data_IF_067879671629
#
_entry.id   IF_067879671629
#
_cell.length_a   1.000
_cell.length_b   1.000
_cell.length_c   1.000
_cell.angle_alpha   90.00
_cell.angle_beta   90.00
_cell.angle_gamma   90.00
#
_symmetry.space_group_name_H-M   'P 1'
#
loop_
_entity.id
_entity.type
_entity.pdbx_description
1 polymer ?
#
# COMPACT_ATOMS: atom_id res chain seq x y z
N UNK A 1 -8.74 13.33 -10.68
CA UNK A 1 -9.39 13.88 -11.98
C UNK A 1 -9.40 12.25 -13.42
N UNK A 2 -9.94 11.34 -13.31
CA UNK A 2 -9.43 10.21 -13.67
C UNK A 2 -8.95 9.42 -15.33
N UNK A 3 -9.01 10.82 -16.47
CA UNK A 3 -7.94 10.59 -17.16
C UNK A 3 -7.69 12.09 -17.75
N UNK A 4 -6.25 12.06 -18.06
CA UNK A 4 -5.71 13.35 -18.18
C UNK A 4 -5.96 13.84 -19.54
N UNK A 5 -6.09 15.38 -19.46
CA UNK A 5 -6.73 16.20 -21.18
C UNK A 5 -6.27 15.89 -22.07
N UNK A 6 -6.58 15.58 -23.33
CA UNK A 6 -6.07 15.63 -24.44
C UNK A 6 -6.43 16.67 -25.25
N UNK A 7 -5.52 17.18 -25.67
CA UNK A 7 -5.62 18.54 -26.58
C UNK A 7 -5.22 18.38 -28.24
N UNK A 8 -5.87 18.77 -29.02
CA UNK A 8 -5.89 18.45 -30.48
C UNK A 8 -4.88 19.00 -31.04
N UNK A 9 -4.23 20.66 -30.16
CA UNK A 9 -3.10 21.54 -30.91
C UNK A 9 -2.38 21.79 -29.33
N UNK A 10 -0.88 22.48 -29.59
CA UNK A 10 -0.12 22.68 -28.68
C UNK A 10 0.14 24.29 -28.69
N UNK A 11 -0.01 24.48 -27.64
CA UNK A 11 0.55 26.31 -27.69
C UNK A 11 2.15 26.20 -28.07
N UNK A 12 2.20 27.69 -28.43
CA UNK A 12 3.77 27.42 -28.67
C UNK A 12 4.90 27.74 -27.65
N UNK A 13 5.73 26.71 -27.28
CA UNK A 13 6.67 26.44 -26.64
C UNK A 13 7.60 27.58 -26.17
N UNK A 14 7.62 28.22 -24.95
CA UNK A 14 8.28 29.86 -24.83
C UNK A 14 9.63 29.55 -25.02
N UNK A 15 10.31 28.33 -24.31
CA UNK A 15 11.90 27.87 -24.26
C UNK A 15 12.04 26.27 -24.99
N UNK A 16 13.65 27.12 -25.49
CA UNK A 16 14.20 25.24 -26.63
C UNK A 16 14.49 24.58 -25.36
N UNK A 17 13.84 23.47 -25.42
CA UNK A 17 14.17 22.18 -24.76
C UNK A 17 15.67 21.58 -24.18
N UNK A 18 16.20 22.32 -25.36
CA UNK A 18 17.85 21.82 -24.77
C UNK A 18 18.84 23.05 -24.42
N UNK A 19 18.37 24.21 -24.93
CA UNK A 19 19.73 25.27 -23.80
C UNK A 19 18.94 26.49 -23.81
N UNK A 20 17.30 25.70 -23.63
CA UNK A 20 16.29 27.05 -22.83
C UNK A 20 16.76 28.79 -24.00
N UNK A 21 17.13 28.79 -24.56
CA UNK A 21 17.42 30.07 -25.39
C UNK A 21 15.56 29.88 -25.61
N UNK A 22 15.41 31.28 -25.70
CA UNK A 22 13.58 31.60 -26.12
C UNK A 22 13.26 32.33 -27.92
N UNK A 23 14.11 32.04 -28.53
CA UNK A 23 14.27 32.32 -29.71
C UNK A 23 14.30 31.24 -30.48
N UNK A 24 12.92 30.73 -31.46
CA UNK A 24 12.46 29.65 -31.37
C UNK A 24 11.35 30.09 -32.84
N UNK A 25 12.34 29.11 -33.88
CA UNK A 25 11.28 29.31 -35.35
C UNK A 25 10.95 27.99 -35.83
N UNK A 26 9.39 28.20 -36.04
CA UNK A 26 8.05 27.13 -36.33
C UNK A 26 8.70 27.14 -37.77
N UNK A 27 9.13 25.39 -37.89
CA UNK A 27 9.75 25.17 -39.51
C UNK A 27 8.82 23.87 -39.95
N UNK A 28 8.00 23.23 -38.96
CA UNK A 28 7.00 22.36 -39.62
C UNK A 28 5.92 21.95 -38.95
N UNK A 29 5.00 22.21 -39.45
CA UNK A 29 3.20 21.05 -38.99
C UNK A 29 2.99 19.71 -39.51
N UNK A 30 2.94 18.59 -38.40
CA UNK A 30 2.44 17.56 -39.08
C UNK A 30 0.84 16.87 -38.39
N UNK A 31 0.28 16.51 -39.34
CA UNK A 31 -0.82 16.01 -38.60
C UNK A 31 -0.46 14.37 -37.87
N UNK A 32 -0.10 14.06 -37.06
CA UNK A 32 0.02 12.39 -36.27
C UNK A 32 -1.34 12.04 -35.67
N UNK A 33 -1.67 10.63 -36.86
CA UNK A 33 -2.07 9.81 -36.32
C UNK A 33 -2.36 9.42 -34.60
N UNK A 34 -3.43 9.17 -33.64
CA UNK A 34 -3.25 8.39 -32.06
C UNK A 34 -4.43 7.79 -32.39
N UNK A 35 -3.94 6.79 -30.67
CA UNK A 35 -5.02 6.13 -30.77
C UNK A 35 -5.68 6.57 -29.96
N UNK A 36 -6.64 7.16 -29.39
CA UNK A 36 -7.76 7.50 -28.95
C UNK A 36 -9.57 7.31 -29.22
N UNK A 37 -10.28 7.32 -28.07
CA UNK A 37 -11.51 7.28 -28.57
C UNK A 37 -12.78 8.55 -28.83
N UNK A 38 -11.61 9.00 -28.47
CA UNK A 38 -12.47 10.84 -28.88
C UNK A 38 -12.03 11.61 -30.26
N UNK A 39 -10.72 11.17 -30.46
CA UNK A 39 -9.82 11.66 -31.32
C UNK A 39 -8.56 10.80 -32.42
N UNK A 40 -8.50 11.27 -33.15
CA UNK A 40 -7.94 10.17 -34.23
C UNK A 40 -6.43 10.87 -35.14
N UNK A 41 -6.67 12.39 -34.79
CA UNK A 41 -5.46 13.11 -35.08
C UNK A 41 -5.29 14.54 -34.24
N UNK A 42 -3.80 14.79 -34.14
CA UNK A 42 -3.77 15.70 -33.34
C UNK A 42 -2.09 16.77 -34.73
N UNK A 43 -2.15 18.39 -33.90
CA UNK A 43 -1.71 18.66 -34.98
C UNK A 43 -0.49 18.96 -33.83
N UNK A 44 0.83 18.33 -34.28
CA UNK A 44 2.63 18.32 -34.01
C UNK A 44 3.21 19.56 -34.83
N UNK A 45 3.25 20.46 -33.85
CA UNK A 45 4.67 21.42 -34.25
C UNK A 45 5.67 20.95 -34.26
N UNK A 46 6.91 21.38 -34.87
CA UNK A 46 8.48 21.42 -34.97
C UNK A 46 9.15 22.63 -35.17
N UNK A 47 9.96 22.68 -34.10
CA UNK A 47 10.72 23.83 -33.83
C UNK A 47 12.23 23.98 -34.12
N UNK A 48 12.67 25.13 -34.48
CA UNK A 48 14.31 25.26 -34.71
C UNK A 48 14.90 26.41 -33.38
N UNK A 49 15.32 25.53 -32.87
CA UNK A 49 16.21 27.07 -32.01
C UNK A 49 17.14 27.73 -32.46
N UNK A 50 17.50 29.23 -32.60
CA UNK A 50 18.19 30.19 -33.34
C UNK A 50 19.73 29.95 -32.35
N UNK A 51 19.76 29.78 -30.90
CA UNK A 51 20.85 29.51 -30.03
C UNK A 51 21.35 28.23 -30.26
N UNK A 52 21.22 27.17 -29.83
CA UNK A 52 21.66 25.65 -30.04
C UNK A 52 21.95 24.85 -31.92
N UNK A 53 20.52 25.71 -32.33
CA UNK A 53 20.49 25.52 -33.60
C UNK A 53 19.82 23.75 -34.08
N UNK A 54 19.46 23.11 -33.09
CA UNK A 54 18.77 21.61 -32.35
C UNK A 54 17.33 22.34 -33.00
N UNK A 55 16.69 20.68 -33.62
CA UNK A 55 15.73 21.03 -33.88
C UNK A 55 14.59 19.90 -32.69
N UNK A 56 13.03 19.95 -32.82
CA UNK A 56 12.55 19.46 -31.68
C UNK A 56 10.97 19.25 -32.10
N UNK A 57 10.03 18.32 -31.68
CA UNK A 57 8.88 17.87 -31.57
C UNK A 57 7.99 18.88 -30.13
N UNK A 58 7.24 19.73 -30.49
CA UNK A 58 6.49 19.62 -29.48
C UNK A 58 4.87 19.50 -29.30
N UNK A 59 4.63 18.57 -28.75
CA UNK A 59 3.01 17.50 -28.67
C UNK A 59 2.17 18.49 -27.77
N UNK A 60 1.05 18.15 -28.34
CA UNK A 60 -0.39 18.97 -26.92
C UNK A 60 -0.26 18.32 -26.28
N UNK A 61 -1.03 18.46 -24.95
CA UNK A 61 -1.44 18.17 -23.62
C UNK A 61 -2.07 16.77 -23.96
N UNK A 62 -1.56 15.62 -23.33
CA UNK A 62 -2.17 14.28 -23.03
C UNK A 62 -1.22 13.35 -24.61
N UNK A 63 -0.75 14.25 -25.71
CA UNK A 63 0.07 13.28 -25.96
C UNK A 63 1.42 13.78 -26.22
N UNK A 64 2.33 12.52 -26.55
CA UNK A 64 3.46 12.65 -26.72
C UNK A 64 3.87 11.51 -28.10
N UNK A 65 5.55 11.06 -27.91
CA UNK A 65 5.92 9.98 -29.38
C UNK A 65 4.79 8.96 -29.66
N UNK A 66 4.67 8.66 -28.20
CA UNK A 66 4.02 7.16 -28.85
C UNK A 66 2.04 7.76 -29.31
N UNK A 67 2.04 6.52 -30.04
CA UNK A 67 0.38 7.16 -30.92
C UNK A 67 -0.53 6.89 -29.90
N UNK A 68 -0.31 6.47 -28.38
CA UNK A 68 -1.55 6.41 -27.56
C UNK A 68 -1.21 7.73 -26.80
N UNK A 69 -2.59 8.36 -26.55
CA UNK A 69 -2.94 9.19 -26.29
C UNK A 69 -2.53 8.75 -24.43
N UNK A 70 -2.31 9.18 -23.55
CA UNK A 70 -1.76 9.71 -21.95
C UNK A 70 -3.32 9.23 -21.37
N UNK A 71 -4.14 9.32 -21.80
CA UNK A 71 -5.45 9.28 -21.51
C UNK A 71 -6.02 7.88 -21.89
N UNK A 72 -5.70 7.37 -23.15
CA UNK A 72 -5.92 5.95 -23.26
C UNK A 72 -4.84 5.26 -22.39
N UNK A 73 -3.44 5.59 -22.60
CA UNK A 73 -2.52 4.31 -21.19
C UNK A 73 -3.40 4.78 -20.29
N UNK A 74 -4.11 5.50 -19.39
CA UNK A 74 -4.35 5.69 -18.12
C UNK A 74 -5.83 4.72 -17.78
N UNK A 75 -6.34 4.56 -19.06
CA UNK A 75 -7.91 3.89 -19.04
C UNK A 75 -7.18 2.45 -19.45
N UNK A 76 -6.10 2.00 -20.47
CA UNK A 76 -5.80 1.09 -20.16
C UNK A 76 -5.39 -0.32 -18.82
N UNK A 77 -4.44 1.22 -18.01
CA UNK A 77 -3.82 0.63 -16.65
C UNK A 77 -5.42 0.52 -15.76
N UNK A 78 -6.11 1.62 -15.57
CA UNK A 78 -7.83 1.25 -14.74
C UNK A 78 -8.02 0.18 -15.26
N UNK A 79 -8.36 -0.66 -16.66
CA UNK A 79 -9.16 -1.87 -16.89
C UNK A 79 -8.52 -2.62 -16.58
N UNK A 80 -6.93 -2.75 -16.40
CA UNK A 80 -6.16 -4.20 -15.61
C UNK A 80 -6.39 -3.93 -14.23
N UNK A 81 -6.55 -3.24 -13.82
CA UNK A 81 -6.35 -2.75 -12.39
C UNK A 81 -7.51 -3.34 -11.78
N UNK A 82 -9.25 -3.12 -12.68
CA UNK A 82 -10.25 -4.06 -12.04
C UNK A 82 -10.65 -5.05 -12.33
N UNK A 83 -9.60 -5.80 -12.89
CA UNK A 83 -9.12 -7.30 -12.87
C UNK A 83 -9.60 -7.59 -14.17
N UNK A 84 -8.93 -6.75 -15.90
CA UNK A 84 -9.57 -7.16 -16.78
C UNK A 84 -8.02 -7.98 -17.04
N UNK A 85 -7.69 -8.82 -17.90
CA UNK A 85 -6.48 -9.61 -18.67
C UNK A 85 -6.03 -8.56 -19.95
N UNK A 86 -4.41 -7.92 -20.15
CA UNK A 86 -4.09 -7.55 -21.05
C UNK A 86 -4.63 -7.17 -22.73
N UNK A 87 -5.04 -9.34 -22.43
CA UNK A 87 -6.07 -9.51 -24.03
C UNK A 87 -7.70 -8.83 -23.65
N UNK A 88 -8.28 -8.73 -22.68
CA UNK A 88 -9.53 -8.31 -22.36
C UNK A 88 -9.48 -6.75 -22.33
N UNK A 89 -8.31 -5.88 -21.60
CA UNK A 89 -8.33 -4.79 -21.70
C UNK A 89 -8.76 -4.04 -24.23
N UNK A 90 -7.65 -5.27 -24.70
CA UNK A 90 -7.67 -4.61 -25.77
C UNK A 90 -8.62 -4.77 -26.55
N UNK A 91 -9.69 -6.01 -26.03
CA UNK A 91 -10.91 -6.60 -26.46
C UNK A 91 -12.11 -5.14 -26.34
N UNK A 92 -12.04 -4.84 -25.00
CA UNK A 92 -12.88 -3.44 -24.61
C UNK A 92 -12.14 -2.33 -25.38
N UNK A 93 -11.57 -1.99 -25.25
CA UNK A 93 -11.33 -1.15 -26.12
C UNK A 93 -11.22 -0.88 -27.47
N UNK A 94 -11.23 -2.18 -28.17
CA UNK A 94 -11.77 -2.38 -29.61
C UNK A 94 -13.53 -2.02 -29.63
N UNK A 95 -14.21 -2.61 -29.05
CA UNK A 95 -15.55 -2.30 -28.89
C UNK A 95 -15.76 -0.51 -29.19
N UNK A 96 -14.86 0.18 -28.44
CA UNK A 96 -14.70 1.97 -28.64
C UNK A 96 -13.96 2.55 -29.98
N UNK A 97 -13.56 1.00 -31.28
CA UNK A 97 -12.98 1.66 -32.00
C UNK A 97 -11.50 1.82 -31.55
N UNK A 98 -10.75 1.61 -30.72
CA UNK A 98 -9.45 1.41 -29.97
C UNK A 98 -8.72 0.11 -30.54
N UNK A 99 -8.01 -0.15 -31.46
CA UNK A 99 -6.64 -1.40 -31.27
C UNK A 99 -5.97 -0.69 -30.44
N UNK A 100 -6.05 -1.89 -29.69
CA UNK A 100 -4.47 -1.94 -28.52
C UNK A 100 -3.87 -3.54 -28.03
N UNK A 101 -2.98 -3.50 -28.47
CA UNK A 101 -2.02 -4.68 -28.10
C UNK A 101 -1.94 -5.35 -26.50
N UNK A 102 -1.75 -6.53 -26.59
CA UNK A 102 -1.48 -7.01 -25.25
C UNK A 102 -0.01 -6.39 -24.56
N UNK A 103 0.60 -6.46 -25.61
CA UNK A 103 2.03 -5.42 -24.93
C UNK A 103 2.25 -3.86 -24.89
N UNK A 104 1.37 -3.89 -25.41
CA UNK A 104 0.51 -1.85 -25.11
C UNK A 104 0.25 -2.02 -24.00
N UNK A 105 -1.01 -2.76 -23.44
CA UNK A 105 -1.13 -2.99 -22.36
C UNK A 105 -0.38 -3.45 -21.57
N UNK A 106 0.52 -3.95 -21.75
CA UNK A 106 1.26 -4.14 -20.43
C UNK A 106 2.38 -3.00 -20.09
N UNK A 107 2.74 -2.43 -21.24
CA UNK A 107 3.33 -1.37 -21.10
C UNK A 107 3.11 -0.15 -20.17
N UNK A 108 1.91 0.52 -20.61
CA UNK A 108 1.09 0.84 -20.07
C UNK A 108 0.83 0.88 -18.58
N UNK A 109 0.38 0.02 -17.97
CA UNK A 109 0.44 -0.19 -16.53
C UNK A 109 1.79 -0.40 -16.30
N UNK A 110 3.17 -0.76 -16.69
CA UNK A 110 4.55 -0.41 -15.98
C UNK A 110 4.42 1.02 -15.89
N UNK A 111 4.28 2.06 -16.88
CA UNK A 111 4.25 2.97 -17.06
C UNK A 111 3.70 4.07 -15.75
N UNK A 112 2.10 3.71 -15.44
CA UNK A 112 1.11 3.50 -14.21
C UNK A 112 2.15 3.69 -13.20
N UNK A 113 2.74 2.43 -12.98
CA UNK A 113 3.57 1.88 -11.35
C UNK A 113 4.54 2.98 -11.54
N UNK A 114 5.33 3.14 -12.52
CA UNK A 114 6.29 4.05 -12.55
C UNK A 114 6.07 5.72 -12.06
N UNK A 115 5.05 6.40 -12.62
CA UNK A 115 4.15 7.50 -12.40
C UNK A 115 3.49 7.25 -10.78
N UNK A 116 3.48 5.94 -9.96
CA UNK A 116 2.85 6.06 -9.07
C UNK A 116 4.38 6.42 -8.10
N UNK A 117 5.13 5.22 -8.49
CA UNK A 117 6.30 5.36 -7.70
C UNK A 117 6.79 6.86 -7.25
N UNK A 118 7.24 7.49 -8.66
CA UNK A 118 7.57 8.93 -8.88
C UNK A 118 6.68 9.88 -8.26
N UNK A 119 5.35 9.54 -8.13
CA UNK A 119 4.43 10.72 -6.77
C UNK A 119 4.92 9.79 -5.84
N UNK A 120 4.96 9.24 -4.82
CA UNK A 120 5.10 9.07 -3.80
C UNK A 120 6.05 9.08 -3.39
N UNK A 121 7.42 9.01 -4.11
CA UNK A 121 8.71 9.18 -3.79
C UNK A 121 9.06 11.01 -3.28
N UNK A 122 9.69 10.40 -1.68
CA UNK A 122 9.81 11.59 -0.77
C UNK A 122 8.39 12.46 -0.59
N UNK A 123 7.32 11.75 -0.49
CA UNK A 123 6.10 12.08 -0.09
C UNK A 123 6.03 11.90 1.22
N UNK A 124 6.02 13.12 2.36
CA UNK A 124 5.50 12.65 3.72
C UNK A 124 4.44 11.77 4.19
N UNK A 125 4.77 10.94 5.09
CA UNK A 125 3.89 9.57 5.07
C UNK A 125 3.83 9.07 7.22
N UNK A 126 3.45 10.19 7.71
CA UNK A 126 3.20 9.87 9.47
C UNK A 126 3.19 8.94 9.93
N UNK A 127 1.94 8.37 9.19
CA UNK A 127 1.73 6.59 10.00
C UNK A 127 1.40 5.96 8.54
N UNK A 128 1.85 4.90 8.57
CA UNK A 128 1.75 3.57 7.72
C UNK A 128 1.37 2.76 8.24
N UNK A 129 0.81 1.87 7.54
CA UNK A 129 -0.14 0.55 7.53
C UNK A 129 0.64 -0.38 7.05
N UNK A 130 1.62 -1.48 7.68
CA UNK A 130 2.12 -2.00 7.20
C UNK A 130 1.65 -3.84 7.30
N UNK A 131 1.56 -4.51 6.57
CA UNK A 131 1.77 -5.93 6.87
C UNK A 131 1.85 -6.94 5.55
N UNK A 132 1.97 -8.23 5.54
CA UNK A 132 2.20 -9.04 4.71
C UNK A 132 1.16 -9.75 3.38
N UNK A 133 1.80 -9.84 2.52
CA UNK A 133 0.70 -10.74 2.05
C UNK A 133 1.33 -11.63 1.04
N UNK A 134 0.68 -12.63 0.92
CA UNK A 134 0.78 -13.73 -0.14
C UNK A 134 0.50 -13.92 -1.71
N UNK A 135 1.25 -13.98 -2.41
CA UNK A 135 0.58 -13.88 -4.08
C UNK A 135 1.60 -15.01 -4.60
N UNK A 136 0.42 -15.93 -5.07
CA UNK A 136 1.32 -16.47 -5.64
C UNK A 136 2.64 -17.28 -5.64
N UNK A 137 2.45 -17.93 -4.28
CA UNK A 137 3.59 -18.61 -3.62
C UNK A 137 4.82 -18.06 -3.18
N UNK A 138 4.40 -16.39 -3.62
CA UNK A 138 5.63 -15.54 -2.84
C UNK A 138 4.69 -14.24 -1.48
N UNK A 139 5.82 -14.36 -0.58
CA UNK A 139 5.90 -13.21 0.46
C UNK A 139 5.97 -12.16 -0.17
N UNK A 140 5.21 -10.54 0.45
CA UNK A 140 5.38 -10.02 -0.32
C UNK A 140 4.93 -8.66 1.22
N UNK A 141 5.68 -7.52 1.25
CA UNK A 141 5.27 -6.52 2.76
C UNK A 141 5.01 -5.57 1.78
N UNK A 142 3.20 -5.22 2.23
CA UNK A 142 2.82 -3.47 1.76
C UNK A 142 2.92 -2.60 2.90
N UNK A 143 3.13 -1.59 2.44
CA UNK A 143 3.41 -0.03 2.98
C UNK A 143 2.05 0.57 2.63
N UNK A 144 1.20 0.94 3.43
CA UNK A 144 0.50 2.17 2.66
C UNK A 144 0.04 3.92 3.80
N UNK A 145 0.35 4.37 3.32
CA UNK A 145 -0.02 5.60 4.04
C UNK A 145 -1.62 5.47 4.28
N UNK A 146 -1.77 5.39 5.76
CA UNK A 146 -2.62 5.67 6.35
C UNK A 146 -3.75 7.06 6.04
N UNK A 147 -3.21 8.13 5.82
CA UNK A 147 -3.45 9.88 5.94
C UNK A 147 -4.92 9.38 4.38
N UNK A 148 -4.23 8.52 3.22
CA UNK A 148 -4.68 8.85 2.04
C UNK A 148 -4.96 7.62 1.57
N UNK A 149 -4.49 6.10 2.08
CA UNK A 149 -4.78 4.86 1.78
C UNK A 149 -4.08 4.69 0.41
N UNK A 150 -2.97 5.39 -0.22
CA UNK A 150 -2.49 5.32 -1.35
C UNK A 150 -0.62 4.05 -0.77
N UNK A 151 -1.05 2.95 -1.19
CA UNK A 151 0.44 2.58 -1.37
C UNK A 151 1.82 2.97 -1.50
N UNK A 152 2.78 2.78 -0.73
CA UNK A 152 3.77 3.88 -0.61
C UNK A 152 4.82 3.20 -0.99
N UNK A 153 4.83 1.96 -0.67
CA UNK A 153 5.57 0.35 -1.41
C UNK A 153 5.07 -0.53 -1.06
N UNK A 154 5.51 -1.44 -2.02
CA UNK A 154 5.79 -2.80 -2.10
C UNK A 154 7.05 -3.80 -2.66
N UNK A 155 7.70 -4.50 -1.14
CA UNK A 155 8.92 -4.89 -1.60
C UNK A 155 7.81 -6.89 -1.74
N UNK A 156 9.28 -7.08 -2.09
CA UNK A 156 9.15 -8.65 -2.48
C UNK A 156 10.24 -9.32 -0.88
N UNK A 157 8.90 -9.25 -0.43
CA UNK A 157 9.98 -9.89 1.47
C UNK A 157 9.05 -10.49 1.77
N UNK A 158 9.74 -11.84 2.61
CA UNK A 158 8.58 -12.64 3.54
C UNK A 158 8.05 -11.66 4.37
N UNK A 159 7.33 -11.78 5.26
CA UNK A 159 7.54 -11.34 6.53
C UNK A 159 7.77 -11.97 7.62
N UNK A 160 8.37 -13.05 7.06
CA UNK A 160 9.12 -13.89 8.42
C UNK A 160 10.58 -13.75 8.26
N UNK A 161 10.75 -12.85 7.40
CA UNK A 161 12.30 -11.66 7.25
C UNK A 161 12.49 -10.81 7.96
N UNK A 162 12.18 -11.05 9.59
CA UNK A 162 12.30 -9.72 10.29
C UNK A 162 13.28 -8.71 10.01
N UNK A 163 14.83 -9.34 9.77
CA UNK A 163 15.90 -8.26 9.23
C UNK A 163 15.50 -7.65 8.11
N UNK A 164 15.47 -7.85 6.65
CA UNK A 164 14.57 -7.94 5.79
C UNK A 164 13.05 -6.77 5.99
N UNK A 165 12.66 -7.07 6.78
CA UNK A 165 11.30 -5.86 6.78
C UNK A 165 12.22 -4.62 7.80
N UNK A 166 12.60 -5.21 8.23
CA UNK A 166 13.56 -3.73 9.58
C UNK A 166 14.22 -2.51 8.55
N UNK A 167 15.23 -3.48 7.82
CA UNK A 167 15.65 -2.64 6.58
C UNK A 167 15.09 -2.09 5.85
N UNK A 168 13.80 -2.79 5.50
CA UNK A 168 13.04 -2.06 4.04
C UNK A 168 12.50 -0.80 5.05
N UNK A 169 11.54 -0.87 5.98
CA UNK A 169 10.88 -0.06 7.53
C UNK A 169 11.92 1.10 7.12
N UNK A 170 13.13 1.27 7.56
CA UNK A 170 14.16 1.80 8.16
C UNK A 170 13.97 2.85 6.55
N UNK A 171 14.29 2.51 5.72
CA UNK A 171 14.39 3.31 4.76
C UNK A 171 13.01 3.93 4.05
N UNK A 172 12.16 3.25 3.96
CA UNK A 172 10.63 3.97 3.87
C UNK A 172 10.62 4.91 5.49
N UNK A 173 10.83 4.80 6.17
CA UNK A 173 10.65 5.81 7.51
C UNK A 173 11.90 7.09 6.90
N UNK A 174 13.10 6.90 6.23
CA UNK A 174 14.00 8.17 6.23
C UNK A 174 13.51 8.50 4.77
N UNK A 175 13.06 7.92 3.85
CA UNK A 175 12.44 8.67 2.74
C UNK A 175 10.95 9.18 2.90
N UNK A 176 9.98 9.02 3.78
CA UNK A 176 8.48 9.66 3.65
C UNK A 176 8.58 10.19 5.30
N UNK A 177 9.58 10.22 6.18
CA UNK A 177 9.46 10.27 7.56
C UNK A 177 8.17 10.07 8.35
N UNK A 178 8.10 8.51 8.32
CA UNK A 178 7.21 7.97 8.87
C UNK A 178 7.45 8.27 10.70
N UNK A 179 6.58 7.83 11.41
CA UNK A 179 6.59 8.14 12.98
C UNK A 179 5.97 7.36 13.30
N UNK A 180 4.85 6.56 12.87
CA UNK A 180 3.87 5.65 13.73
C UNK A 180 3.77 4.54 12.38
N UNK A 181 3.42 3.20 12.72
CA UNK A 181 2.99 2.20 12.48
C UNK A 181 1.66 1.02 12.87
N UNK A 182 1.42 1.29 11.95
CA UNK A 182 -0.16 0.56 12.23
C UNK A 182 0.08 -1.38 12.08
N UNK A 183 0.01 -2.44 12.59
CA UNK A 183 -0.02 -3.77 11.70
C UNK A 183 -0.35 -4.57 12.53
N UNK A 184 -0.43 -6.26 12.15
CA UNK A 184 -0.96 -7.51 13.28
C UNK A 184 -0.29 -7.21 14.02
N UNK A 185 -1.16 -7.98 15.39
CA UNK A 185 -0.36 -8.66 16.48
C UNK A 185 0.77 -9.34 16.42
N UNK A 186 1.74 -9.31 15.49
CA UNK A 186 2.96 -10.05 15.52
C UNK A 186 4.24 -9.45 16.28
N UNK A 187 4.71 -10.68 17.05
CA UNK A 187 6.15 -9.88 17.78
C UNK A 187 6.90 -9.37 17.26
N UNK A 188 7.36 -10.00 16.04
CA UNK A 188 8.50 -9.21 15.55
C UNK A 188 8.24 -7.14 15.24
N UNK A 189 7.47 -7.68 15.09
CA UNK A 189 7.23 -5.49 14.86
C UNK A 189 7.65 -5.15 16.08
N UNK A 190 7.09 -5.60 17.53
CA UNK A 190 7.32 -5.44 18.78
C UNK A 190 8.63 -4.59 18.85
N UNK A 191 9.54 -5.31 18.67
CA UNK A 191 11.33 -5.25 18.81
C UNK A 191 11.80 -4.28 17.62
N UNK A 192 11.19 -4.32 16.73
CA UNK A 192 11.52 -3.47 15.73
C UNK A 192 11.20 -2.55 15.13
N UNK A 193 9.94 -1.81 16.10
CA UNK A 193 9.53 -0.61 16.34
C UNK A 193 10.63 0.29 17.27
N UNK A 194 10.32 -0.25 18.48
CA UNK A 194 11.57 0.09 19.63
C UNK A 194 12.78 0.74 18.88
N UNK A 195 14.01 -0.64 18.52
CA UNK A 195 15.16 0.24 17.43
C UNK A 195 14.54 0.92 15.90
N UNK A 196 12.92 1.40 15.90
CA UNK A 196 13.16 2.57 14.62
C UNK A 196 12.80 3.66 15.30
N UNK A 197 12.52 3.41 16.78
CA UNK A 197 11.56 4.97 17.57
C UNK A 197 10.52 4.67 16.92
N UNK A 198 9.92 3.94 16.40
CA UNK A 198 8.11 3.92 15.57
C UNK A 198 7.90 3.98 17.05
N UNK A 199 6.19 5.20 17.16
CA UNK A 199 4.91 4.59 17.46
C UNK A 199 4.39 3.07 16.61
N UNK A 200 3.70 2.51 18.04
CA UNK A 200 2.99 1.26 17.30
C UNK A 200 1.84 1.08 17.56
N UNK A 201 0.91 0.93 16.77
CA UNK A 201 -0.37 0.89 16.91
C UNK A 201 -0.98 -0.56 16.33
N UNK A 202 -1.07 -1.46 17.31
CA UNK A 202 -1.67 -2.71 16.81
C UNK A 202 -3.17 -2.83 16.27
N UNK A 203 -3.21 -3.49 15.07
CA UNK A 203 -4.91 -3.60 14.63
C UNK A 203 -5.85 -4.00 16.05
N UNK A 204 -6.64 -3.03 16.07
CA UNK A 204 -7.31 -3.73 17.22
C UNK A 204 -8.39 -4.37 16.26
N UNK A 205 -8.66 -4.87 15.49
CA UNK A 205 -9.58 -5.64 15.13
C UNK A 205 -9.24 -7.08 15.56
N UNK A 206 -7.60 -7.23 15.25
CA UNK A 206 -7.37 -8.67 15.30
C UNK A 206 -6.76 -8.61 16.48
N UNK A 207 -6.42 -7.65 17.19
CA UNK A 207 -6.87 -7.74 19.01
C UNK A 207 -7.67 -8.30 19.51
N UNK A 208 -8.70 -7.78 19.40
CA UNK A 208 -10.53 -8.13 19.83
C UNK A 208 -10.63 -9.48 19.66
N UNK A 209 -10.42 -10.08 18.08
CA UNK A 209 -10.53 -11.46 17.64
C UNK A 209 -9.91 -12.58 18.40
N UNK A 210 -8.62 -12.49 18.37
CA UNK A 210 -7.90 -13.13 19.06
C UNK A 210 -7.58 -13.44 20.41
N UNK A 211 -8.14 -11.92 21.06
CA UNK A 211 -8.58 -12.19 22.54
C UNK A 211 -10.03 -12.57 23.23
N UNK A 212 -10.93 -12.20 22.28
CA UNK A 212 -12.29 -12.74 22.56
C UNK A 212 -12.10 -14.27 22.26
N UNK A 213 -11.71 -14.88 21.22
CA UNK A 213 -11.39 -16.45 21.17
C UNK A 213 -10.52 -17.24 22.49
N UNK A 214 -9.54 -16.12 22.54
CA UNK A 214 -8.60 -16.88 23.97
C UNK A 214 -9.68 -17.08 25.23
N UNK A 215 -9.99 -15.53 25.28
CA UNK A 215 -11.05 -15.44 26.61
C UNK A 215 -12.11 -16.94 26.56
N UNK A 216 -13.16 -16.94 25.04
CA UNK A 216 -13.27 -17.70 25.20
C UNK A 216 -13.29 -19.53 25.32
N UNK A 217 -12.08 -19.89 24.83
CA UNK A 217 -11.57 -21.11 25.28
C UNK A 217 -11.34 -21.63 26.51
N UNK A 218 -10.54 -20.09 27.27
CA UNK A 218 -10.05 -20.12 28.78
C UNK A 218 -11.56 -20.36 29.74
N UNK A 219 -12.92 -20.09 29.18
CA UNK A 219 -13.92 -20.18 30.19
C UNK A 219 -14.51 -21.58 30.03
N UNK A 220 -14.03 -22.60 29.10
CA UNK A 220 -14.11 -23.55 28.83
C UNK A 220 -13.64 -24.99 29.73
N UNK A 221 -11.84 -23.95 30.12
CA UNK A 221 -11.54 -24.67 30.71
C UNK A 221 -11.02 -24.64 32.19
N UNK A 222 -11.41 -22.92 32.64
CA UNK A 222 -11.13 -22.81 33.98
C UNK A 222 -11.82 -23.48 35.25
N UNK A 223 -11.13 -23.49 36.26
CA UNK A 223 -12.22 -23.32 37.21
C UNK A 223 -12.79 -22.31 37.46
N UNK A 224 -13.98 -22.32 38.22
CA UNK A 224 -14.63 -21.74 38.62
C UNK A 224 -15.00 -20.21 39.21
N UNK A 225 -13.48 -20.36 40.17
CA UNK A 225 -13.04 -19.10 40.68
C UNK A 225 -12.21 -17.97 39.68
N UNK A 226 -11.64 -18.54 38.90
CA UNK A 226 -10.81 -17.51 37.93
C UNK A 226 -11.87 -17.09 36.68
N UNK A 227 -13.38 -17.13 36.40
CA UNK A 227 -14.54 -16.73 35.44
C UNK A 227 -13.57 -15.60 35.67
N UNK A 228 -14.06 -15.10 37.07
CA UNK A 228 -13.91 -13.34 37.22
C UNK A 228 -13.15 -12.08 36.41
N UNK A 229 -11.84 -13.56 36.38
CA UNK A 229 -10.92 -12.42 35.72
C UNK A 229 -10.65 -12.78 34.29
N UNK A 230 -11.54 -13.26 33.85
CA UNK A 230 -11.34 -13.44 31.99
C UNK A 230 -12.71 -12.04 32.02
N UNK A 231 -13.54 -12.06 32.43
CA UNK A 231 -14.72 -10.80 32.46
C UNK A 231 -14.18 -9.88 32.45
N UNK A 232 -13.07 -9.88 33.51
CA UNK A 232 -12.45 -8.46 34.02
C UNK A 232 -11.53 -8.02 32.64
N UNK A 233 -10.25 -9.10 31.96
CA UNK A 233 -9.70 -9.03 30.89
C UNK A 233 -10.73 -8.81 29.94
N UNK A 234 -12.24 -8.70 29.55
CA UNK A 234 -13.26 -8.42 28.89
C UNK A 234 -13.47 -7.18 28.66
N UNK A 235 -14.25 -6.96 29.54
CA UNK A 235 -14.17 -5.54 29.84
C UNK A 235 -13.36 -4.53 29.85
N UNK A 236 -11.97 -4.44 30.48
CA UNK A 236 -10.38 -4.10 29.89
C UNK A 236 -10.58 -4.24 28.30
N UNK A 237 -10.31 -5.08 27.44
CA UNK A 237 -10.56 -4.97 26.22
C UNK A 237 -11.39 -4.06 25.63
N UNK A 238 -12.73 -4.16 25.88
CA UNK A 238 -13.43 -3.42 25.44
C UNK A 238 -14.18 -1.67 25.28
N UNK A 239 -13.68 -1.64 27.16
CA UNK A 239 -13.42 -0.09 26.89
C UNK A 239 -11.87 0.55 27.13
N UNK A 240 -10.84 -0.05 26.84
CA UNK A 240 -9.55 0.44 26.76
C UNK A 240 -9.01 1.58 27.68
N UNK A 241 -9.47 1.50 28.96
CA UNK A 241 -8.99 2.17 30.20
C UNK A 241 -7.58 2.67 30.16
N UNK A 242 -7.17 4.09 30.22
CA UNK A 242 -6.07 4.27 29.79
C UNK A 242 -4.66 3.03 31.46
N UNK A 243 -5.39 3.37 32.32
CA UNK A 243 -4.71 2.39 33.26
C UNK A 243 -5.10 0.59 32.98
N UNK A 244 -5.63 0.28 31.83
CA UNK A 244 -5.79 -1.30 31.75
C UNK A 244 -4.52 -2.33 31.55
N UNK A 245 -3.39 -1.50 31.43
CA UNK A 245 -2.22 -2.51 31.27
C UNK A 245 -1.90 -2.66 32.76
N UNK A 246 -1.68 -1.90 33.32
CA UNK A 246 -0.88 -2.03 34.98
C UNK A 246 -2.33 -3.02 35.99
N UNK A 247 -3.99 -2.47 35.94
CA UNK A 247 -5.00 -3.42 35.97
C UNK A 247 -4.72 -4.88 35.30
N UNK A 248 -4.36 -5.18 34.53
CA UNK A 248 -4.11 -6.74 33.73
C UNK A 248 -2.91 -7.03 34.54
N UNK A 249 -1.71 -6.14 34.80
CA UNK A 249 -1.20 -7.00 35.72
C UNK A 249 -0.92 -7.40 37.01
N UNK A 250 -1.82 -6.13 37.82
CA UNK A 250 -2.41 -6.81 38.88
C UNK A 250 -3.10 -7.86 39.23
N UNK A 251 -3.91 -8.08 38.13
CA UNK A 251 -4.41 -9.79 37.67
C UNK A 251 -3.36 -10.71 37.77
N UNK A 252 -2.53 -10.57 36.85
CA UNK A 252 -1.50 -11.18 36.37
C UNK A 252 -0.59 -12.09 37.88
N UNK A 253 -0.41 -10.96 38.99
CA UNK A 253 0.10 -11.21 40.08
C UNK A 253 -0.99 -12.12 40.93
N UNK A 254 -2.11 -11.84 41.02
CA UNK A 254 -3.04 -13.06 41.66
C UNK A 254 -3.03 -14.26 41.30
N UNK A 255 -3.14 -14.26 39.88
CA UNK A 255 -2.89 -15.55 39.16
C UNK A 255 -1.98 -16.73 39.49
N UNK A 256 -1.77 -17.56 39.99
CA UNK A 256 -0.62 -18.46 40.43
C UNK A 256 0.36 -19.05 39.26
N UNK A 257 1.77 -19.30 39.49
CA UNK A 257 2.36 -19.60 38.00
C UNK A 257 3.62 -20.50 38.44
N UNK A 258 3.08 -21.81 37.87
CA UNK A 258 4.24 -22.96 38.63
C UNK A 258 4.35 -23.69 37.16
N UNK A 259 4.77 -23.40 36.61
CA UNK A 259 5.42 -23.53 35.21
C UNK A 259 6.59 -24.05 35.50
N UNK A 260 7.18 -25.56 36.28
CA UNK A 260 8.33 -26.26 36.11
C UNK A 260 8.88 -26.97 34.86
N UNK A 261 10.41 -26.12 34.55
CA UNK A 261 10.78 -26.86 33.32
C UNK A 261 10.34 -28.64 33.22
N UNK A 262 9.57 -28.94 31.36
CA UNK A 262 9.30 -29.99 31.16
C UNK A 262 7.68 -30.55 31.65
N UNK A 263 6.89 -29.48 32.59
CA UNK A 263 5.06 -29.70 32.61
C UNK A 263 4.53 -29.31 31.47
N UNK A 264 3.51 -29.84 31.32
CA UNK A 264 2.45 -29.15 30.43
C UNK A 264 1.69 -27.81 30.86
N UNK A 265 1.01 -27.36 30.10
CA UNK A 265 0.70 -26.35 30.54
C UNK A 265 -0.62 -26.14 30.88
N UNK A 266 -1.17 -25.58 31.65
CA UNK A 266 -2.68 -25.77 32.94
C UNK A 266 -3.35 -24.70 32.09
N UNK A 267 -4.57 -24.35 32.05
CA UNK A 267 -5.19 -23.26 31.90
C UNK A 267 -4.93 -22.66 32.57
N UNK A 268 -4.40 -22.52 33.49
CA UNK A 268 -4.90 -20.97 34.47
C UNK A 268 -3.07 -20.54 34.29
N UNK A 269 -1.76 -21.68 33.79
CA UNK A 269 -1.17 -20.62 32.89
C UNK A 269 -1.09 -20.20 31.73
N UNK A 270 -2.07 -20.71 30.81
CA UNK A 270 -2.71 -20.22 29.69
C UNK A 270 -3.23 -18.50 30.10
N UNK A 271 -4.22 -18.71 31.35
CA UNK A 271 -4.64 -17.11 31.62
C UNK A 271 -3.74 -16.34 31.90
N UNK A 272 -2.39 -16.85 32.89
CA UNK A 272 -1.25 -16.01 33.38
C UNK A 272 -0.84 -15.59 32.01
N UNK A 273 -0.14 -16.10 31.19
CA UNK A 273 0.25 -16.11 29.96
C UNK A 273 -0.13 -14.93 29.08
N UNK A 274 -1.41 -15.15 28.84
CA UNK A 274 -2.60 -14.05 28.45
C UNK A 274 -2.52 -12.84 28.95
N UNK A 275 -3.06 -12.89 30.69
CA UNK A 275 -2.58 -11.27 31.18
C UNK A 275 -1.39 -10.52 31.10
N UNK A 276 -0.23 -11.40 31.25
CA UNK A 276 1.23 -10.54 30.55
C UNK A 276 1.32 -10.46 29.03
N UNK A 277 0.99 -11.02 28.63
CA UNK A 277 1.24 -10.32 26.95
C UNK A 277 0.20 -8.94 26.74
N UNK A 278 -0.85 -9.38 27.25
CA UNK A 278 -2.09 -8.07 26.76
C UNK A 278 -1.53 -7.07 27.76
N UNK A 279 -1.06 -7.26 28.79
CA UNK A 279 -0.68 -5.94 29.80
C UNK A 279 1.29 -5.13 29.41
N UNK A 280 2.04 -6.47 29.11
CA UNK A 280 3.08 -5.56 28.21
C UNK A 280 2.49 -5.05 27.24
N UNK A 281 1.56 -5.49 26.22
CA UNK A 281 1.30 -5.12 24.84
C UNK A 281 0.45 -3.49 25.05
N UNK A 282 -0.10 -3.23 26.13
CA UNK A 282 -0.92 -2.14 26.37
C UNK A 282 -1.10 -1.47 25.69
N UNK A 283 0.04 -0.44 25.82
CA UNK A 283 0.22 1.22 25.40
C UNK A 283 0.54 1.09 23.72
N UNK A 284 0.73 -0.21 23.15
CA UNK A 284 0.35 -0.58 21.96
C UNK A 284 -0.79 -1.04 20.63
N UNK A 285 -1.85 -1.27 21.85
CA UNK A 285 -3.52 -1.81 21.69
C UNK A 285 -4.12 -0.14 21.92
N UNK A 286 -3.29 0.60 22.47
CA UNK A 286 -4.03 2.35 22.72
C UNK A 286 -2.95 3.23 22.53
N UNK A 287 -2.57 3.58 21.45
CA UNK A 287 -1.50 4.64 21.23
C UNK A 287 -2.73 5.06 20.30
N UNK A 288 -3.35 4.91 19.82
CA UNK A 288 -4.31 5.69 18.96
C UNK A 288 -5.28 6.96 19.97
N UNK A 289 -5.03 6.70 21.00
CA UNK A 289 -6.10 7.14 22.35
C UNK A 289 -4.57 8.55 22.91
N UNK A 290 -3.82 8.30 22.32
CA UNK A 290 -2.45 9.25 22.57
C UNK A 290 -2.20 9.99 21.67
N UNK A 291 -2.30 9.64 20.46
CA UNK A 291 -2.33 10.31 19.34
C UNK A 291 -3.48 10.48 18.67
N UNK A 292 -4.60 10.64 18.20
CA UNK A 292 -5.98 10.92 16.91
C UNK A 292 -5.65 10.86 15.70
N UNK A 293 -4.26 11.13 15.17
CA UNK A 293 -3.92 10.98 14.07
C UNK A 293 -3.27 9.65 13.55
N UNK A 294 -3.16 8.89 14.59
CA UNK A 294 -2.94 7.03 14.62
C UNK A 294 -4.35 6.68 14.76
N UNK A 295 -4.61 5.79 13.45
CA UNK A 295 -6.05 4.95 13.71
C UNK A 295 -6.22 3.99 14.43
N UNK A 296 -7.86 3.41 14.78
CA UNK A 296 -7.20 2.40 15.49
C UNK A 296 -6.87 0.84 14.90
N UNK A 297 -7.44 1.24 13.39
CA UNK A 297 -6.92 -0.19 12.37
C UNK A 297 -6.51 -0.27 11.36
N UNK A 298 -5.52 -1.09 10.83
CA UNK A 298 -5.23 -1.62 9.68
C UNK A 298 -6.36 -1.61 8.13
N UNK A 299 -7.12 -1.03 8.67
CA UNK A 299 -8.35 -1.25 7.32
C UNK A 299 -7.91 -0.81 5.50
N UNK A 300 -6.94 0.24 5.61
CA UNK A 300 -6.70 0.66 4.69
C UNK A 300 -5.32 -0.03 4.02
N UNK A 301 -4.48 -0.98 4.97
CA UNK A 301 -3.62 -1.67 4.42
C UNK A 301 -4.19 -3.01 4.11
N UNK A 302 -5.29 -3.54 4.73
CA UNK A 302 -6.45 -4.61 3.88
C UNK A 302 -6.88 -4.69 2.86
N UNK A 303 -7.66 -3.19 3.00
CA UNK A 303 -8.30 -2.96 1.41
C UNK A 303 -7.30 -3.05 0.23
N UNK A 304 -6.20 -2.42 0.43
CA UNK A 304 -5.22 -2.53 -0.78
C UNK A 304 -4.45 -3.62 -0.73
N UNK A 305 -4.06 -4.67 0.14
CA UNK A 305 -4.32 -6.16 -0.29
C UNK A 305 -5.18 -6.82 -0.38
N UNK A 306 -6.60 -6.66 -0.43
CA UNK A 306 -7.40 -6.78 -0.83
C UNK A 306 -7.93 -6.81 -2.71
N UNK A 307 -7.59 -5.55 -2.86
CA UNK A 307 -7.41 -5.42 -3.99
C UNK A 307 -6.17 -6.29 -5.33
N UNK A 308 -4.81 -5.90 -4.51
CA UNK A 308 -3.92 -7.22 -4.85
C UNK A 308 -4.41 -9.01 -5.19
N UNK A 309 -5.27 -9.30 -3.79
CA UNK A 309 -6.08 -10.49 -4.12
C UNK A 309 -6.74 -10.69 -5.14
N UNK A 310 -7.68 -9.92 -5.26
CA UNK A 310 -8.75 -9.64 -6.44
C UNK A 310 -7.95 -9.51 -7.93
N UNK A 311 -6.98 -9.36 -8.11
CA UNK A 311 -5.80 -8.81 -8.73
C UNK A 311 -5.47 -10.42 -9.30
N UNK A 312 -5.06 -10.88 -8.21
CA UNK A 312 -4.78 -12.39 -8.02
C UNK A 312 -5.10 -13.20 -9.26
N UNK A 313 -6.47 -13.45 -8.57
CA UNK A 313 -7.03 -14.68 -8.98
C UNK A 313 -7.61 -14.59 -10.74
N UNK A 314 -7.17 -13.52 -11.39
CA UNK A 314 -7.09 -13.55 -12.73
C UNK A 314 -5.73 -13.28 -13.39
N UNK A 315 -5.07 -13.35 -12.63
CA UNK A 315 -3.76 -13.65 -13.07
C UNK A 315 -2.99 -14.94 -12.78
N UNK A 316 -2.47 -15.34 -14.23
CA UNK A 316 -2.02 -16.89 -14.00
C UNK A 316 -0.55 -16.55 -13.45
N UNK A 317 0.56 -16.07 -12.94
CA UNK A 317 1.68 -15.59 -12.52
C UNK A 317 1.93 -14.06 -13.29
N UNK A 318 3.47 -13.38 -12.33
CA UNK A 318 4.42 -12.41 -12.67
C UNK A 318 5.24 -13.15 -13.35
N UNK A 319 6.49 -12.27 -14.72
CA UNK A 319 7.20 -13.15 -15.52
C UNK A 319 8.50 -12.98 -14.70
N UNK A 320 8.43 -11.55 -14.03
CA UNK A 320 9.49 -11.21 -13.17
C UNK A 320 9.26 -10.17 -11.98
N UNK A 321 9.80 -10.34 -11.05
CA UNK A 321 9.99 -9.70 -9.84
C UNK A 321 9.53 -8.14 -10.46
N UNK A 322 10.28 -7.45 -10.91
CA UNK A 322 9.80 -5.65 -11.47
C UNK A 322 8.02 -6.10 -11.83
N UNK A 323 7.61 -6.84 -12.41
CA UNK A 323 6.88 -6.75 -12.97
C UNK A 323 5.49 -7.03 -12.41
N UNK A 324 5.55 -7.87 -11.17
CA UNK A 324 4.86 -8.46 -9.73
C UNK A 324 4.96 -7.10 -8.77
N UNK A 325 5.68 -6.54 -8.68
CA UNK A 325 6.06 -5.33 -7.72
C UNK A 325 5.34 -3.89 -8.55
N UNK A 326 5.31 -3.60 -9.82
CA UNK A 326 4.63 -3.30 -10.80
C UNK A 326 3.17 -3.19 -10.78
N UNK A 327 2.53 -4.92 -11.03
CA UNK A 327 1.90 -4.64 -11.28
C UNK A 327 0.70 -5.12 -9.83
N UNK A 328 1.32 -5.69 -8.55
CA UNK A 328 0.77 -5.06 -7.03
C UNK A 328 0.44 -3.90 -6.68
N UNK A 329 1.69 -2.90 -7.03
CA UNK A 329 1.65 -1.48 -7.14
C UNK A 329 0.00 -0.49 -7.84
N UNK A 330 0.15 -1.06 -8.82
CA UNK A 330 -1.30 -0.40 -9.59
C UNK A 330 -2.77 -1.13 -9.40
N UNK A 331 -2.81 -2.37 -9.10
CA UNK A 331 -3.57 -2.40 -8.87
C UNK A 331 -4.18 -2.40 -7.12
N UNK A 332 -3.08 -2.08 -5.84
CA UNK A 332 -3.48 -1.86 -4.98
C UNK A 332 -4.15 -0.06 -4.42
N UNK A 333 -3.39 0.47 -5.88
CA UNK A 333 -3.59 1.92 -5.71
C UNK A 333 -4.91 2.11 -6.34
N UNK A 334 -5.44 3.32 -5.48
CA UNK A 334 -6.39 4.46 -6.20
C UNK A 334 -6.39 4.58 -7.48
N UNK A 335 -6.77 4.62 -8.40
CA UNK A 335 -6.00 5.28 -9.55
C UNK A 335 -6.71 6.65 -9.84
N UNK A 336 -6.81 7.86 -8.74
CA UNK A 336 -7.50 9.02 -8.70
C UNK A 336 -6.90 10.07 -9.68
#
# INVERSE_FOLDING_TARGET
>A
MFCPKVSESSERPKHCRYCKGEILQRWGRVEKRVKDTKMRRVKVFRFRCAGCQRTFRHYPAGVQRAHQTERLKALAAVCWSFGLSHRKVGLVLSAFGVSLSRMSSWRDVQEAAEALRKRAKWQPARVVGVDGAWQNGVGVMVAVDLGDGQPLAIGQIDERDAAGVRRWLRQLQQEHGITAIVTDDLAMYRGMTERLGLEHQVCQFHVRRWVGRACRELEQKLPGEWLGVVEEIKRIMEELPPEGGRRLFELWKQVPGDLKRRQARTAVDELRSLLGRLSESYDRYTAFFHDPGIPWTNNRTEQAIGRMKVRAKSVRGYKTISGRLNGLLVSSSTLT
#
